data_IF_071768593199
#
_entry.id   IF_071768593199
#
_cell.length_a   1.000
_cell.length_b   1.000
_cell.length_c   1.000
_cell.angle_alpha   90.00
_cell.angle_beta   90.00
_cell.angle_gamma   90.00
#
_symmetry.space_group_name_H-M   'P 1'
#
loop_
_entity.id
_entity.type
_entity.pdbx_description
1 polymer ?
#
# COMPACT_ATOMS: atom_id res chain seq x y z
N UNK A 1 -8.40 14.56 -18.50
CA UNK A 1 -7.36 15.53 -18.47
C UNK A 1 -5.81 14.86 -17.99
N UNK A 2 -5.35 14.46 -18.45
CA UNK A 2 -3.96 14.55 -18.70
C UNK A 2 -3.53 15.16 -17.49
N UNK A 3 -2.66 14.89 -16.18
CA UNK A 3 -2.64 15.76 -14.72
C UNK A 3 -2.00 17.12 -15.49
N UNK A 4 -2.16 18.67 -15.69
CA UNK A 4 -1.28 19.79 -15.66
C UNK A 4 -0.57 19.90 -14.64
N UNK A 5 1.21 19.84 -14.71
CA UNK A 5 2.06 20.45 -13.62
C UNK A 5 1.39 21.56 -13.35
N UNK A 6 1.16 21.80 -11.79
CA UNK A 6 1.04 22.57 -11.37
C UNK A 6 2.15 23.46 -10.66
N UNK A 7 1.52 24.66 -11.23
CA UNK A 7 2.54 25.89 -11.19
C UNK A 7 3.46 26.03 -9.52
N UNK A 8 4.44 25.87 -9.41
CA UNK A 8 5.13 25.72 -8.21
C UNK A 8 5.05 24.95 -7.39
N UNK A 9 4.59 23.42 -8.12
CA UNK A 9 4.91 22.43 -7.36
C UNK A 9 5.92 21.69 -6.98
N UNK A 10 7.08 21.66 -7.56
CA UNK A 10 8.25 21.74 -7.82
C UNK A 10 8.97 21.82 -6.66
N UNK A 11 8.66 22.69 -5.97
CA UNK A 11 9.22 23.30 -4.63
C UNK A 11 8.01 22.46 -3.30
N UNK A 12 7.36 22.33 -4.04
CA UNK A 12 5.85 21.44 -2.32
C UNK A 12 6.82 19.85 -1.84
N UNK A 13 6.73 20.20 -0.76
CA UNK A 13 7.29 18.60 0.12
C UNK A 13 5.83 18.25 0.25
N UNK A 14 6.71 16.78 -0.23
CA UNK A 14 5.08 15.28 -0.34
C UNK A 14 5.59 14.77 1.22
N UNK A 15 4.90 14.78 2.25
CA UNK A 15 5.42 13.38 3.24
C UNK A 15 3.96 11.95 3.03
N UNK A 16 4.49 10.79 2.76
CA UNK A 16 3.52 9.86 2.96
C UNK A 16 2.88 9.14 3.89
N UNK A 17 2.30 8.99 4.64
CA UNK A 17 2.26 8.16 6.06
C UNK A 17 0.87 6.75 5.37
N UNK A 18 1.26 5.44 6.04
CA UNK A 18 0.09 4.96 6.30
C UNK A 18 0.02 4.75 7.89
N UNK A 19 -1.45 5.15 8.42
CA UNK A 19 -1.93 4.77 9.95
C UNK A 19 -0.81 3.80 10.50
N UNK A 20 -1.39 2.26 10.15
CA UNK A 20 -1.12 1.49 10.85
C UNK A 20 -1.81 1.45 12.42
N UNK A 21 -1.24 0.33 13.24
CA UNK A 21 -1.57 0.15 14.23
C UNK A 21 -1.85 1.73 15.52
N UNK A 22 -0.46 2.20 15.60
CA UNK A 22 -0.33 3.71 16.13
C UNK A 22 -0.35 4.75 15.61
N UNK A 23 -1.49 5.29 15.06
CA UNK A 23 -1.76 6.76 14.23
C UNK A 23 -1.22 7.47 14.38
N UNK A 24 -0.60 7.64 15.74
CA UNK A 24 -0.12 9.32 16.21
C UNK A 24 1.23 9.14 15.80
N UNK A 25 2.00 8.08 15.95
CA UNK A 25 3.57 7.99 15.88
C UNK A 25 3.69 7.52 14.47
N UNK A 26 3.38 7.37 13.32
CA UNK A 26 3.11 6.98 12.55
C UNK A 26 3.17 8.55 11.48
N UNK A 27 2.50 9.38 12.21
CA UNK A 27 2.03 10.65 11.65
C UNK A 27 3.22 11.49 12.36
N UNK A 28 3.98 11.26 13.35
CA UNK A 28 5.04 12.26 14.22
C UNK A 28 6.70 11.79 13.20
N UNK A 29 6.32 10.45 13.19
CA UNK A 29 7.59 9.42 11.76
C UNK A 29 7.41 10.72 10.72
N UNK A 30 6.48 11.26 9.77
CA UNK A 30 6.89 11.89 8.49
C UNK A 30 7.51 13.06 8.99
N UNK A 31 7.53 13.54 10.14
CA UNK A 31 8.19 15.15 10.23
C UNK A 31 9.89 14.44 10.93
N UNK A 32 10.75 13.38 10.41
CA UNK A 32 11.37 12.69 10.92
C UNK A 32 12.27 13.50 9.78
N UNK A 33 13.68 13.52 9.55
CA UNK A 33 14.58 13.29 8.46
C UNK A 33 15.26 12.44 8.07
N UNK A 34 15.24 11.47 7.55
CA UNK A 34 15.56 10.11 7.01
C UNK A 34 17.52 10.78 6.89
N UNK A 35 17.86 11.48 6.63
CA UNK A 35 19.33 11.84 6.28
C UNK A 35 19.99 12.40 7.42
N UNK A 36 19.66 11.90 8.90
CA UNK A 36 19.97 11.94 9.78
C UNK A 36 20.97 11.27 10.70
N UNK A 37 21.50 11.07 11.54
CA UNK A 37 22.33 10.19 12.85
C UNK A 37 20.91 9.69 13.76
N UNK A 38 21.20 8.26 13.83
CA UNK A 38 19.83 7.83 14.89
C UNK A 38 19.75 8.16 16.12
N UNK A 39 21.09 9.39 16.60
CA UNK A 39 20.85 9.60 17.57
C UNK A 39 19.90 11.06 17.53
N UNK A 40 20.27 11.26 16.62
CA UNK A 40 19.36 13.16 15.99
C UNK A 40 18.38 12.77 15.38
N UNK A 41 18.20 11.68 14.72
CA UNK A 41 16.36 10.85 14.58
C UNK A 41 15.64 10.28 15.63
N UNK A 42 16.30 10.02 16.45
CA UNK A 42 15.27 9.59 18.24
C UNK A 42 15.07 10.58 18.63
N UNK A 43 15.75 11.77 19.01
CA UNK A 43 15.54 13.24 19.41
C UNK A 43 14.90 13.92 18.63
N UNK A 44 14.57 13.88 17.10
CA UNK A 44 13.63 14.59 16.40
C UNK A 44 12.04 14.10 16.54
N UNK A 45 12.23 12.71 16.31
CA UNK A 45 11.26 12.29 16.26
C UNK A 45 10.41 11.87 17.96
N UNK A 46 11.28 12.40 19.61
CA UNK A 46 10.59 12.66 20.57
C UNK A 46 10.05 13.97 20.40
N UNK A 47 10.79 15.13 19.75
CA UNK A 47 9.58 16.11 19.57
C UNK A 47 8.89 16.10 19.07
N UNK A 48 8.57 15.43 17.79
CA UNK A 48 7.52 15.12 17.08
C UNK A 48 6.32 14.52 17.65
N UNK A 49 6.76 13.79 18.33
CA UNK A 49 5.62 13.13 19.16
C UNK A 49 4.97 13.87 20.39
N UNK A 50 6.17 14.42 21.09
CA UNK A 50 5.64 15.64 21.95
C UNK A 50 4.39 16.87 21.61
N UNK A 51 5.16 17.13 20.21
CA UNK A 51 4.10 17.94 19.99
C UNK A 51 2.87 17.55 19.25
N UNK A 52 2.72 16.45 18.34
CA UNK A 52 1.26 15.36 17.82
C UNK A 52 0.51 15.04 19.02
N UNK A 53 1.24 14.84 20.50
CA UNK A 53 0.56 14.73 21.69
C UNK A 53 -0.66 16.44 22.22
N UNK A 54 -0.15 17.74 21.54
CA UNK A 54 -0.84 18.44 22.05
C UNK A 54 -2.26 18.49 20.68
N UNK A 55 -2.26 17.92 19.66
CA UNK A 55 -3.30 17.59 19.04
C UNK A 55 -2.91 18.18 17.80
N UNK A 56 -4.43 19.66 17.24
CA UNK A 56 -4.28 20.31 15.96
C UNK A 56 -2.87 21.06 16.04
N UNK A 57 -2.96 21.90 17.38
CA UNK A 57 -2.27 22.74 17.74
C UNK A 57 -0.40 22.60 17.24
N UNK A 58 0.06 21.60 17.47
CA UNK A 58 0.99 20.66 17.12
C UNK A 58 1.47 20.23 16.35
N UNK A 59 0.74 20.00 15.40
CA UNK A 59 0.69 19.11 14.01
C UNK A 59 0.42 20.59 12.95
N UNK A 60 -0.48 21.70 13.57
CA UNK A 60 0.34 22.92 12.50
C UNK A 60 1.67 23.23 12.76
N UNK A 61 2.21 23.69 14.39
CA UNK A 61 3.28 23.94 14.41
C UNK A 61 4.77 23.48 13.85
N UNK A 62 4.39 21.60 13.17
CA UNK A 62 4.91 21.12 12.58
C UNK A 62 5.31 21.45 11.53
N UNK A 63 3.99 21.71 10.61
CA UNK A 63 3.88 22.81 8.76
C UNK A 63 3.90 23.38 8.97
N UNK A 64 4.33 24.68 10.11
CA UNK A 64 4.58 25.69 9.88
C UNK A 64 6.22 25.78 10.04
N UNK A 65 7.03 24.90 10.54
CA UNK A 65 8.59 24.48 10.71
C UNK A 65 9.00 24.23 9.33
N UNK A 66 7.56 23.33 8.78
CA UNK A 66 8.25 22.67 7.26
C UNK A 66 8.78 24.30 6.07
N UNK A 67 10.31 23.82 6.02
CA UNK A 67 11.17 24.56 4.89
C UNK A 67 10.26 24.51 3.32
N UNK A 68 9.10 25.21 3.14
CA UNK A 68 8.65 24.70 1.60
C UNK A 68 7.24 25.57 1.68
N UNK A 69 6.96 26.10 0.72
CA UNK A 69 5.79 27.38 0.22
C UNK A 69 4.06 25.99 0.24
N UNK A 70 4.40 24.96 0.28
CA UNK A 70 3.30 23.89 0.53
C UNK A 70 3.33 22.35 0.70
N UNK A 71 3.38 22.40 1.70
CA UNK A 71 3.30 20.78 2.30
C UNK A 71 2.00 19.93 1.86
N UNK A 72 2.58 18.89 0.79
CA UNK A 72 1.10 17.49 0.78
C UNK A 72 1.51 16.61 1.53
N UNK A 73 0.46 16.28 2.57
CA UNK A 73 0.42 15.27 3.39
C UNK A 73 -0.37 14.59 3.24
N UNK A 74 -0.05 13.36 2.35
CA UNK A 74 -0.66 12.16 2.07
C UNK A 74 -0.95 10.79 3.43
N UNK A 75 -2.30 11.08 3.33
CA UNK A 75 -2.42 9.90 4.46
C UNK A 75 -2.96 8.24 3.64
N UNK A 76 -1.75 7.02 2.96
CA UNK A 76 -2.49 6.17 2.32
C UNK A 76 -2.67 5.63 3.04
N UNK A 77 -3.99 4.04 2.30
CA UNK A 77 -4.67 3.48 3.41
C UNK A 77 -5.13 3.68 4.82
N UNK A 78 -5.96 4.70 4.46
CA UNK A 78 -6.39 5.43 5.92
C UNK A 78 -7.29 4.84 6.47
N UNK A 79 -8.00 3.36 5.86
CA UNK A 79 -8.48 2.51 6.29
C UNK A 79 -7.95 1.93 7.71
N UNK A 80 -7.03 1.87 7.40
CA UNK A 80 -5.73 1.07 8.87
C UNK A 80 -6.13 2.02 10.27
N UNK A 81 -6.55 2.88 9.99
CA UNK A 81 -6.69 3.62 11.27
C UNK A 81 -8.17 2.82 11.45
N UNK A 82 -8.81 2.65 10.97
CA UNK A 82 -10.29 1.67 11.64
C UNK A 82 -10.23 0.00 12.08
N UNK A 83 -9.13 -0.49 11.06
CA UNK A 83 -8.46 -1.99 11.07
C UNK A 83 -7.74 -2.78 11.88
N UNK A 84 -6.38 -1.50 12.03
CA UNK A 84 -5.37 -2.08 12.59
C UNK A 84 -5.28 -0.78 14.09
N UNK A 85 -5.41 0.08 14.24
CA UNK A 85 -5.86 1.36 15.57
C UNK A 85 -6.45 0.48 16.10
N UNK A 86 -6.39 -0.36 17.82
CA UNK A 86 -7.16 -0.90 18.04
C UNK A 86 -7.65 -0.37 19.61
N UNK A 87 -7.00 1.36 19.55
CA UNK A 87 -7.20 2.37 20.69
C UNK A 87 -8.36 3.27 20.06
N UNK A 88 -9.25 3.25 20.48
CA UNK A 88 -9.95 4.44 19.73
C UNK A 88 -9.95 5.78 20.37
N UNK A 89 -9.45 6.15 21.37
CA UNK A 89 -8.72 7.40 21.98
C UNK A 89 -7.60 8.06 21.07
N UNK A 90 -6.78 7.49 20.29
CA UNK A 90 -5.42 7.24 19.28
C UNK A 90 -5.93 8.01 18.16
N UNK A 91 -6.84 6.79 17.96
CA UNK A 91 -7.69 7.44 16.38
C UNK A 91 -8.48 8.56 16.06
N UNK A 92 -8.67 8.63 17.31
CA UNK A 92 -10.21 10.08 17.22
C UNK A 92 -8.82 11.28 17.36
N UNK A 93 -8.03 11.25 18.19
CA UNK A 93 -7.03 12.04 18.30
C UNK A 93 -6.10 12.52 16.88
N UNK A 94 -6.05 11.28 16.35
CA UNK A 94 -5.61 11.73 14.85
C UNK A 94 -6.18 12.22 13.95
N UNK A 95 -7.57 11.77 14.17
CA UNK A 95 -8.48 12.49 12.98
C UNK A 95 -8.75 14.17 13.28
N UNK A 96 -8.65 14.32 14.72
CA UNK A 96 -8.68 16.11 14.92
C UNK A 96 -7.39 16.72 14.96
N UNK A 97 -5.99 15.98 14.81
CA UNK A 97 -4.91 16.60 14.40
C UNK A 97 -4.85 16.88 13.05
N UNK A 98 -5.49 16.05 12.20
CA UNK A 98 -5.41 16.09 10.50
C UNK A 98 -6.64 17.08 10.15
N UNK A 99 -7.85 16.74 10.90
CA UNK A 99 -9.14 18.13 10.31
C UNK A 99 -8.36 19.00 10.92
N UNK A 100 -8.38 18.98 12.21
CA UNK A 100 -7.91 20.66 12.81
C UNK A 100 -6.30 21.94 12.26
N UNK A 101 -5.49 21.18 11.67
CA UNK A 101 -4.67 21.32 10.66
C UNK A 101 -5.00 21.74 9.38
N UNK A 102 -5.55 21.14 9.04
CA UNK A 102 -6.33 21.58 7.81
C UNK A 102 -7.23 22.85 7.91
N UNK A 103 -7.83 23.09 8.80
CA UNK A 103 -8.76 23.88 8.79
C UNK A 103 -8.21 25.66 8.98
N UNK A 104 -6.93 25.46 9.48
CA UNK A 104 -5.96 26.08 10.17
C UNK A 104 -4.58 26.64 9.65
N UNK A 105 -4.08 25.81 8.93
CA UNK A 105 -3.14 26.00 7.74
C UNK A 105 -3.40 26.99 6.48
N UNK A 106 -4.66 26.68 5.94
CA UNK A 106 -4.42 27.92 4.91
C UNK A 106 -4.59 26.98 3.50
N UNK A 107 -3.78 27.89 2.73
CA UNK A 107 -2.83 26.79 1.72
C UNK A 107 -1.45 26.37 2.28
N UNK A 108 -1.23 26.53 3.36
CA UNK A 108 0.25 25.83 3.42
C UNK A 108 0.31 24.09 3.59
N UNK A 109 -1.14 23.88 3.76
CA UNK A 109 -1.16 22.40 3.66
C UNK A 109 -2.02 22.03 2.62
N UNK A 110 -2.14 20.78 2.22
CA UNK A 110 -2.97 20.07 1.41
C UNK A 110 -3.00 18.90 1.67
N UNK A 111 -4.23 18.19 2.74
CA UNK A 111 -4.48 16.96 3.44
C UNK A 111 -5.08 15.82 1.85
N UNK A 112 -4.48 14.89 1.65
CA UNK A 112 -4.75 13.99 0.98
C UNK A 112 -5.11 12.43 1.66
N UNK A 113 -6.16 12.09 1.32
CA UNK A 113 -6.88 10.98 2.05
C UNK A 113 -6.87 9.85 1.09
N UNK A 114 -6.50 8.71 0.99
CA UNK A 114 -7.06 7.48 0.18
C UNK A 114 -7.50 6.37 1.08
N UNK A 115 -8.56 6.14 0.77
CA UNK A 115 -9.21 4.81 1.45
C UNK A 115 -9.98 4.13 0.34
N UNK A 116 -10.09 2.79 0.80
CA UNK A 116 -11.27 1.95 -0.27
C UNK A 116 -12.64 2.30 0.28
N UNK A 117 -13.24 1.99 -0.92
CA UNK A 117 -14.76 3.41 -0.47
C UNK A 117 -15.95 1.93 0.24
N UNK A 118 -15.96 1.08 0.28
CA UNK A 118 -15.93 -0.13 1.59
C UNK A 118 -16.11 0.63 2.94
N UNK A 119 -14.73 1.17 3.25
CA UNK A 119 -14.64 2.46 4.54
C UNK A 119 -15.47 3.16 4.69
N UNK A 120 -16.16 3.87 3.80
CA UNK A 120 -16.40 4.98 3.95
C UNK A 120 -17.47 5.22 5.13
N UNK A 121 -18.04 3.96 5.56
CA UNK A 121 -19.78 3.98 6.25
C UNK A 121 -18.78 4.09 7.65
N UNK A 122 -17.73 3.54 8.10
CA UNK A 122 -16.83 3.96 9.54
C UNK A 122 -16.30 5.35 9.76
N UNK A 123 -16.34 6.44 8.68
CA UNK A 123 -15.76 7.55 8.45
C UNK A 123 -17.47 8.55 8.98
N UNK A 124 -18.41 8.05 8.94
CA UNK A 124 -19.65 7.96 9.13
C UNK A 124 -19.86 7.98 10.87
N UNK A 125 -19.20 7.62 11.56
CA UNK A 125 -19.28 6.96 12.56
C UNK A 125 -18.96 8.61 13.76
N UNK A 126 -20.63 8.52 14.61
CA UNK A 126 -20.62 9.63 15.47
C UNK A 126 -19.41 10.50 16.18
N UNK A 127 -18.15 9.79 16.67
CA UNK A 127 -16.96 9.79 17.46
C UNK A 127 -16.36 10.46 16.22
N UNK A 128 -16.13 10.57 14.97
CA UNK A 128 -15.40 11.47 13.55
C UNK A 128 -15.95 12.80 13.60
N UNK A 129 -16.08 13.61 14.02
CA UNK A 129 -17.18 14.65 14.11
C UNK A 129 -15.60 15.52 12.62
N UNK A 130 -17.25 15.83 11.65
CA UNK A 130 -16.41 16.60 10.40
C UNK A 130 -15.77 15.70 9.59
N UNK A 131 -15.42 14.64 10.06
CA UNK A 131 -14.13 13.65 9.10
C UNK A 131 -15.33 13.62 7.22
N UNK A 132 -16.45 12.64 7.90
CA UNK A 132 -17.56 12.50 6.96
C UNK A 132 -17.60 13.58 5.87
N UNK A 133 -17.88 15.33 6.28
CA UNK A 133 -18.45 16.17 5.84
C UNK A 133 -17.14 16.88 4.52
N UNK A 134 -16.09 16.65 5.26
CA UNK A 134 -15.12 17.11 4.21
C UNK A 134 -14.87 15.93 3.31
N UNK A 135 -15.01 14.36 3.24
CA UNK A 135 -14.57 13.67 2.34
C UNK A 135 -16.25 13.59 1.44
N UNK A 136 -17.40 13.95 2.30
CA UNK A 136 -18.49 14.49 1.18
C UNK A 136 -18.26 16.01 0.11
N UNK A 137 -17.34 16.66 1.10
CA UNK A 137 -17.29 17.84 0.40
C UNK A 137 -15.89 18.04 -1.17
N UNK A 138 -15.36 17.07 -0.76
CA UNK A 138 -13.63 17.33 -1.57
C UNK A 138 -13.51 15.40 -1.81
N UNK A 139 -14.33 14.60 -2.07
CA UNK A 139 -14.07 13.24 -2.06
C UNK A 139 -14.11 13.08 -3.78
N UNK A 140 -12.93 12.56 -4.16
CA UNK A 140 -12.48 11.72 -5.43
C UNK A 140 -13.19 10.52 -5.85
N UNK A 141 -13.75 10.15 -6.68
CA UNK A 141 -14.10 8.03 -6.93
C UNK A 141 -13.18 8.32 -7.83
N UNK A 142 -12.37 7.07 -7.24
CA UNK A 142 -11.53 6.49 -8.26
C UNK A 142 -12.21 4.84 -8.90
N UNK A 143 -12.93 5.45 -10.31
CA UNK A 143 -13.55 4.30 -10.54
C UNK A 143 -12.87 2.85 -10.93
N UNK A 144 -13.08 2.37 -11.29
CA UNK A 144 -12.49 0.73 -12.00
C UNK A 144 -12.16 1.09 -13.73
N UNK A 145 -11.29 0.93 -14.24
CA UNK A 145 -11.23 1.71 -15.38
C UNK A 145 -11.78 0.83 -16.56
N UNK A 146 -12.02 1.47 -17.20
CA UNK A 146 -12.98 1.62 -19.03
C UNK A 146 -12.24 0.05 -19.28
N UNK A 147 -12.58 -0.91 -20.24
CA UNK A 147 -12.13 -1.49 -21.04
C UNK A 147 -10.80 -0.39 -22.22
N UNK A 148 -11.47 0.55 -22.69
CA UNK A 148 -10.69 1.46 -23.13
C UNK A 148 -9.37 2.48 -22.25
N UNK A 149 -9.50 2.51 -21.25
CA UNK A 149 -8.99 3.35 -20.14
C UNK A 149 -7.95 1.98 -19.99
N UNK A 150 -8.18 0.49 -19.89
CA UNK A 150 -7.22 -0.26 -19.43
C UNK A 150 -6.70 -0.27 -20.60
N UNK A 151 -7.07 -0.43 -22.00
CA UNK A 151 -6.12 -0.72 -23.45
C UNK A 151 -5.03 0.32 -23.44
N UNK A 152 -5.73 1.44 -22.88
CA UNK A 152 -4.70 2.67 -23.09
C UNK A 152 -3.14 2.18 -22.34
N UNK A 153 -3.37 1.94 -20.47
CA UNK A 153 -2.82 1.39 -19.62
C UNK A 153 -1.60 0.67 -20.16
N UNK A 154 -2.23 -0.68 -21.06
CA UNK A 154 -1.38 -1.85 -21.71
C UNK A 154 -0.73 -0.99 -22.77
N UNK A 155 -1.21 -0.23 -23.75
CA UNK A 155 -0.74 0.05 -25.47
C UNK A 155 0.29 1.19 -25.07
N UNK A 156 0.04 2.52 -24.23
CA UNK A 156 0.68 3.72 -24.01
C UNK A 156 2.01 3.72 -23.52
N UNK A 157 2.32 2.82 -22.66
CA UNK A 157 3.46 2.35 -21.84
C UNK A 157 4.50 1.74 -23.27
N UNK A 158 4.04 1.14 -23.77
CA UNK A 158 5.19 0.31 -24.87
C UNK A 158 5.09 1.18 -25.95
N UNK A 159 4.34 2.36 -26.70
CA UNK A 159 4.66 3.14 -27.23
C UNK A 159 6.23 4.06 -26.82
N UNK A 160 5.85 4.67 -25.34
CA UNK A 160 6.69 5.72 -25.12
C UNK A 160 8.17 4.82 -25.35
N UNK A 161 8.32 4.32 -25.50
CA UNK A 161 9.71 3.41 -25.45
C UNK A 161 9.70 2.02 -26.87
N UNK A 162 8.70 2.89 -27.71
CA UNK A 162 8.66 1.84 -29.37
C UNK A 162 9.15 0.60 -28.84
N UNK A 163 8.14 -0.21 -27.95
CA UNK A 163 7.83 -1.53 -28.46
C UNK A 163 6.79 -1.71 -29.01
N UNK A 164 6.34 -2.62 -29.76
CA UNK A 164 5.23 -3.02 -30.45
C UNK A 164 4.34 -4.48 -29.74
N UNK A 165 3.08 -4.03 -29.56
CA UNK A 165 2.35 -5.10 -28.86
C UNK A 165 1.38 -5.60 -30.31
N UNK A 166 1.44 -7.06 -30.51
CA UNK A 166 0.57 -7.58 -31.24
C UNK A 166 -0.97 -6.91 -31.03
N UNK A 167 -2.30 -6.53 -31.56
CA UNK A 167 -3.33 -6.63 -31.36
C UNK A 167 -4.07 -7.32 -30.90
N UNK A 168 -3.86 -8.70 -30.98
CA UNK A 168 -4.94 -10.28 -30.78
C UNK A 168 -4.18 -10.05 -29.40
N UNK A 169 -3.21 -9.82 -28.77
CA UNK A 169 -2.40 -9.90 -27.77
C UNK A 169 -3.49 -8.88 -26.75
N UNK A 170 -3.36 -7.75 -27.33
CA UNK A 170 -4.39 -6.66 -26.69
C UNK A 170 -5.73 -7.32 -26.31
N UNK A 171 -6.60 -7.62 -27.24
CA UNK A 171 -7.57 -8.28 -27.11
C UNK A 171 -7.85 -9.51 -25.99
N UNK A 172 -7.19 -10.44 -26.08
CA UNK A 172 -6.68 -11.86 -25.21
C UNK A 172 -6.83 -10.81 -23.76
N UNK A 173 -5.56 -9.90 -23.39
CA UNK A 173 -5.63 -9.64 -21.82
C UNK A 173 -7.24 -8.57 -21.90
N UNK A 174 -7.61 -8.04 -22.44
CA UNK A 174 -8.75 -7.32 -22.13
C UNK A 174 -9.83 -8.41 -21.68
N UNK A 175 -9.50 -9.42 -22.66
CA UNK A 175 -10.91 -10.61 -21.93
C UNK A 175 -10.67 -11.48 -20.64
N UNK A 176 -9.01 -11.74 -20.43
CA UNK A 176 -8.77 -12.32 -19.37
C UNK A 176 -9.13 -11.36 -18.29
N UNK A 177 -9.17 -10.10 -18.34
CA UNK A 177 -8.92 -9.68 -17.22
C UNK A 177 -10.38 -8.46 -17.15
N UNK A 178 -11.27 -8.63 -17.77
CA UNK A 178 -13.15 -8.32 -17.70
C UNK A 178 -13.72 -8.97 -16.24
N UNK A 179 -13.67 -10.26 -16.47
CA UNK A 179 -13.78 -11.35 -15.32
C UNK A 179 -13.43 -11.38 -13.76
N UNK A 180 -11.95 -10.58 -13.56
CA UNK A 180 -11.66 -10.95 -12.18
C UNK A 180 -11.62 -9.51 -11.64
N UNK A 181 -12.13 -9.26 -10.37
CA UNK A 181 -11.75 -7.97 -9.54
C UNK A 181 -10.00 -8.11 -8.94
N UNK A 182 -9.66 -6.78 -8.52
CA UNK A 182 -8.18 -6.90 -8.39
C UNK A 182 -6.95 -7.23 -9.10
N UNK A 183 -7.04 -7.42 -10.52
CA UNK A 183 -6.38 -7.80 -11.67
C UNK A 183 -5.18 -7.18 -12.24
N UNK A 184 -5.24 -5.44 -11.97
CA UNK A 184 -4.14 -4.84 -12.36
C UNK A 184 -2.65 -4.57 -11.66
N UNK A 185 -2.26 -5.38 -10.86
CA UNK A 185 -1.19 -6.04 -10.58
C UNK A 185 -0.65 -7.35 -11.14
N UNK A 186 -1.47 -8.40 -11.32
CA UNK A 186 -1.12 -9.49 -11.70
C UNK A 186 -1.46 -9.21 -13.51
N UNK A 187 -1.59 -8.21 -14.36
CA UNK A 187 -1.97 -7.51 -15.41
C UNK A 187 -0.27 -6.95 -15.39
N UNK A 188 0.06 -6.17 -14.58
CA UNK A 188 1.50 -5.56 -14.65
C UNK A 188 2.82 -6.99 -15.13
N UNK A 189 2.14 -7.67 -13.74
CA UNK A 189 3.37 -9.10 -13.40
C UNK A 189 3.34 -9.88 -14.87
N UNK A 190 2.55 -10.03 -15.32
CA UNK A 190 2.14 -10.66 -17.12
C UNK A 190 2.77 -9.85 -17.78
N UNK A 191 2.28 -8.72 -17.68
CA UNK A 191 3.32 -7.93 -18.98
C UNK A 191 4.52 -7.77 -18.54
N UNK A 192 5.31 -7.80 -17.48
CA UNK A 192 6.76 -7.42 -17.17
C UNK A 192 7.34 -8.83 -17.71
N UNK A 193 6.50 -10.00 -17.67
CA UNK A 193 7.23 -11.32 -17.66
C UNK A 193 7.05 -11.58 -19.48
N UNK A 194 6.22 -10.62 -19.81
CA UNK A 194 5.94 -10.66 -21.47
C UNK A 194 7.14 -10.27 -22.24
N UNK A 195 7.55 -8.38 -21.44
CA UNK A 195 8.40 -8.18 -21.83
C UNK A 195 9.80 -8.85 -21.73
N UNK A 196 10.03 -9.53 -20.46
CA UNK A 196 11.48 -10.43 -20.46
C UNK A 196 11.68 -11.33 -21.18
N UNK A 197 10.21 -12.25 -21.88
CA UNK A 197 10.75 -12.99 -22.85
C UNK A 197 10.40 -12.43 -24.10
N UNK A 198 10.25 -10.77 -24.23
CA UNK A 198 10.57 -10.81 -25.76
C UNK A 198 11.80 -10.58 -26.45
N UNK A 199 11.77 -11.37 -27.43
CA UNK A 199 13.48 -11.08 -28.19
C UNK A 199 13.25 -10.36 -29.14
N UNK A 200 12.63 -9.36 -29.73
CA UNK A 200 12.44 -8.26 -30.62
C UNK A 200 11.64 -7.47 -30.96
N UNK A 201 11.45 -7.04 -29.36
CA UNK A 201 10.68 -5.83 -29.18
C UNK A 201 9.08 -5.64 -29.81
N UNK A 202 9.08 -6.71 -29.15
CA UNK A 202 7.27 -7.27 -29.83
C UNK A 202 7.18 -7.93 -28.78
N UNK A 203 5.80 -7.45 -28.27
CA UNK A 203 5.05 -8.68 -27.42
C UNK A 203 3.78 -9.19 -28.31
N UNK A 204 3.71 -10.46 -27.97
CA UNK A 204 3.35 -11.33 -28.76
C UNK A 204 2.11 -12.43 -27.83
N UNK A 205 1.26 -12.89 -28.69
CA UNK A 205 0.27 -13.23 -28.19
C UNK A 205 0.69 -14.69 -27.92
N UNK A 206 1.19 -15.63 -28.72
CA UNK A 206 2.10 -16.68 -28.46
C UNK A 206 2.53 -16.89 -27.07
N UNK A 207 3.83 -16.13 -27.46
CA UNK A 207 4.23 -15.90 -26.03
C UNK A 207 3.20 -16.20 -24.51
N UNK A 208 2.76 -14.75 -24.72
CA UNK A 208 1.20 -14.52 -23.52
C UNK A 208 0.70 -15.96 -23.45
N UNK A 209 0.05 -16.91 -24.27
CA UNK A 209 -0.80 -17.75 -23.99
C UNK A 209 0.43 -19.09 -23.47
N UNK A 210 2.15 -18.94 -23.75
CA UNK A 210 2.66 -19.75 -23.08
C UNK A 210 2.76 -19.35 -21.79
N UNK A 211 2.40 -18.57 -21.33
CA UNK A 211 2.58 -18.14 -19.98
C UNK A 211 1.25 -18.58 -19.11
N UNK A 212 0.48 -18.68 -20.00
CA UNK A 212 -1.16 -19.44 -19.52
C UNK A 212 -1.99 -17.65 -19.10
N UNK A 213 -1.94 -16.88 -19.52
CA UNK A 213 -2.48 -15.71 -19.62
C UNK A 213 -2.39 -15.27 -17.84
N UNK A 214 -3.13 -13.92 -17.82
CA UNK A 214 -2.67 -13.37 -16.82
C UNK A 214 -3.08 -13.87 -15.25
N UNK A 215 -4.11 -15.16 -15.50
CA UNK A 215 -4.29 -15.93 -14.11
C UNK A 215 -3.28 -17.35 -14.00
N UNK A 216 -2.83 -17.67 -15.41
CA UNK A 216 -1.71 -18.99 -15.66
C UNK A 216 -0.64 -18.36 -15.17
N UNK A 217 -0.16 -17.14 -15.10
CA UNK A 217 1.02 -16.48 -15.19
C UNK A 217 1.33 -16.51 -13.27
N UNK A 218 0.12 -15.75 -12.59
CA UNK A 218 0.08 -16.07 -11.26
C UNK A 218 0.28 -17.25 -10.45
N UNK A 219 -0.54 -18.38 -11.02
CA UNK A 219 -1.03 -19.91 -10.64
C UNK A 219 0.53 -20.39 -11.53
N UNK A 220 1.03 -20.30 -12.11
CA UNK A 220 2.67 -20.79 -12.58
C UNK A 220 3.57 -20.08 -11.28
N UNK A 221 3.71 -18.87 -11.36
CA UNK A 221 4.60 -18.43 -10.19
C UNK A 221 4.56 -19.03 -9.38
N UNK A 222 3.04 -19.35 -8.45
CA UNK A 222 3.13 -19.65 -6.72
C UNK A 222 3.03 -20.79 -6.40
N UNK A 223 3.08 -21.69 -7.80
CA UNK A 223 3.19 -23.42 -7.65
C UNK A 223 4.87 -23.22 -7.49
N UNK A 224 5.43 -22.50 -8.47
CA UNK A 224 6.99 -23.00 -9.01
C UNK A 224 7.81 -22.18 -7.66
N UNK A 225 7.19 -21.26 -7.21
CA UNK A 225 7.68 -20.57 -5.94
C UNK A 225 7.56 -21.38 -4.72
N UNK A 226 6.18 -22.23 -4.65
CA UNK A 226 5.71 -23.12 -3.66
C UNK A 226 6.56 -24.58 -4.04
N UNK A 227 6.86 -24.80 -5.08
CA UNK A 227 7.49 -26.43 -5.00
C UNK A 227 9.06 -26.35 -4.83
N UNK A 228 9.35 -24.88 -5.19
CA UNK A 228 10.93 -24.84 -4.18
C UNK A 228 10.92 -25.25 -2.49
N UNK A 229 10.27 -25.14 -2.10
CA UNK A 229 9.98 -25.12 -0.85
C UNK A 229 9.76 -27.16 -0.48
N UNK A 230 10.92 -26.98 0.68
CA UNK A 230 10.82 -28.52 1.08
C UNK A 230 9.26 -28.75 2.08
N UNK A 231 9.45 -30.05 2.02
CA UNK A 231 7.48 -30.29 2.94
C UNK A 231 7.06 -29.60 3.85
N UNK A 232 8.29 -29.46 4.89
CA UNK A 232 8.48 -28.86 5.99
C UNK A 232 7.87 -26.84 5.68
N UNK A 233 8.77 -26.68 5.11
CA UNK A 233 8.34 -24.67 4.39
C UNK A 233 7.32 -24.98 3.82
N UNK A 234 6.44 -25.87 3.15
CA UNK A 234 5.39 -25.80 2.53
C UNK A 234 4.53 -25.98 3.28
N UNK A 235 4.17 -26.66 4.47
CA UNK A 235 3.36 -26.37 5.41
C UNK A 235 3.34 -24.88 6.55
N UNK A 236 4.29 -24.29 6.41
CA UNK A 236 4.35 -22.80 6.75
C UNK A 236 4.12 -22.19 6.08
N UNK A 237 4.42 -22.33 4.73
CA UNK A 237 3.94 -21.09 3.72
C UNK A 237 2.40 -21.04 3.84
N UNK A 238 1.61 -22.31 4.07
CA UNK A 238 0.47 -22.46 3.95
C UNK A 238 -0.14 -21.81 5.92
N UNK A 239 0.73 -22.20 6.58
CA UNK A 239 0.68 -20.97 7.62
C UNK A 239 0.51 -19.95 8.05
N UNK A 240 1.49 -19.38 7.60
CA UNK A 240 1.67 -18.22 6.85
C UNK A 240 0.02 -17.80 6.25
N UNK A 241 0.11 -17.61 5.21
CA UNK A 241 -0.48 -17.17 3.55
C UNK A 241 -2.35 -17.21 4.80
N UNK A 242 -2.65 -18.36 5.57
CA UNK A 242 -3.73 -18.52 5.89
C UNK A 242 -3.84 -17.15 7.29
N UNK A 243 -2.69 -17.11 8.10
CA UNK A 243 -2.57 -15.85 9.00
C UNK A 243 -2.56 -14.80 8.61
N UNK A 244 -2.69 -14.40 6.93
CA UNK A 244 -2.22 -13.41 6.44
C UNK A 244 -3.59 -13.05 6.19
N UNK A 245 -4.73 -13.53 5.63
CA UNK A 245 -6.02 -13.64 5.07
C UNK A 245 -6.63 -13.43 6.49
N UNK A 246 -7.74 -11.96 6.49
CA UNK A 246 -8.69 -12.22 7.07
C UNK A 246 -10.31 -12.08 6.12
N UNK A 247 -10.85 -12.87 7.36
CA UNK A 247 -12.38 -13.18 6.47
C UNK A 247 -13.18 -12.17 7.26
N UNK A 248 -13.68 -11.57 5.65
CA UNK A 248 -14.34 -10.04 6.27
C UNK A 248 -16.30 -10.68 6.70
N UNK A 249 -16.83 -9.88 8.08
CA UNK A 249 -17.58 -10.14 8.19
C UNK A 249 -18.88 -9.69 7.74
N UNK A 250 -18.76 -10.47 6.50
CA UNK A 250 -20.01 -9.44 5.49
C UNK A 250 -19.15 -8.85 4.36
N UNK A 251 -18.10 -8.45 4.24
CA UNK A 251 -17.15 -7.57 3.04
C UNK A 251 -16.30 -8.46 2.46
N UNK A 252 -15.35 -8.62 1.18
CA UNK A 252 -14.82 -9.36 1.01
C UNK A 252 -13.36 -9.60 1.52
N UNK A 253 -13.16 -10.57 1.79
CA UNK A 253 -11.82 -11.08 2.84
C UNK A 253 -10.43 -9.68 2.53
N UNK A 254 -10.18 -9.15 3.86
CA UNK A 254 -9.33 -8.43 3.84
C UNK A 254 -8.38 -9.12 4.43
N UNK A 255 -7.09 -8.35 3.39
CA UNK A 255 -5.49 -8.60 4.42
C UNK A 255 -5.50 -8.58 5.72
N UNK A 256 -4.45 -9.35 6.30
CA UNK A 256 -4.27 -8.57 7.88
C UNK A 256 -2.39 -8.98 7.99
N UNK A 257 -2.25 -7.93 8.48
CA UNK A 257 -0.71 -7.55 8.77
C UNK A 257 -0.46 -8.67 10.12
N UNK A 258 0.68 -8.93 9.91
CA UNK A 258 0.77 -10.44 11.27
C UNK A 258 1.88 -9.80 11.60
N UNK A 259 2.62 -9.75 12.63
CA UNK A 259 3.75 -9.83 13.64
C UNK A 259 4.34 -10.80 13.92
N UNK A 260 5.71 -10.90 13.23
CA UNK A 260 6.56 -12.15 13.28
C UNK A 260 6.17 -13.26 14.03
N UNK A 261 6.61 -12.55 15.59
CA UNK A 261 6.05 -13.51 17.03
C UNK A 261 4.86 -14.29 16.65
N UNK A 262 3.87 -13.57 15.93
CA UNK A 262 2.93 -14.43 15.87
C UNK A 262 2.49 -15.72 15.18
N UNK A 263 3.27 -15.76 14.79
CA UNK A 263 3.88 -16.76 13.34
C UNK A 263 4.43 -18.12 13.76
N UNK A 264 5.26 -17.63 15.02
CA UNK A 264 5.97 -18.95 15.36
C UNK A 264 4.90 -19.22 16.54
N UNK A 265 5.09 -20.78 16.43
CA UNK A 265 4.62 -22.04 17.39
C UNK A 265 5.47 -23.32 17.67
N UNK A 266 4.74 -24.00 18.44
CA UNK A 266 5.70 -25.51 18.63
C UNK A 266 5.86 -26.18 17.44
N UNK A 267 5.08 -25.87 16.27
CA UNK A 267 5.31 -26.81 14.99
C UNK A 267 6.23 -26.07 14.02
N UNK A 268 6.28 -24.79 14.43
CA UNK A 268 6.97 -23.22 13.33
C UNK A 268 7.47 -22.97 14.08
N UNK A 269 9.56 -23.25 14.21
CA UNK A 269 10.39 -22.61 15.03
C UNK A 269 10.73 -21.03 14.06
N UNK A 270 11.33 -20.02 14.86
CA UNK A 270 11.72 -19.00 14.55
C UNK A 270 12.36 -18.59 13.52
N UNK A 271 13.28 -19.41 13.10
CA UNK A 271 14.63 -19.90 12.31
C UNK A 271 13.90 -19.98 10.93
N UNK A 272 12.97 -21.18 10.94
CA UNK A 272 11.93 -21.79 10.20
C UNK A 272 11.08 -20.29 9.56
N UNK A 273 10.34 -19.95 10.32
CA UNK A 273 9.64 -18.82 9.94
C UNK A 273 10.34 -17.70 9.11
N UNK A 274 11.92 -17.06 10.04
CA UNK A 274 12.14 -16.39 8.84
C UNK A 274 12.60 -16.77 7.79
N UNK A 275 13.19 -18.25 7.48
CA UNK A 275 13.61 -19.02 6.54
C UNK A 275 12.59 -18.59 5.13
N UNK A 276 11.69 -19.16 5.25
CA UNK A 276 10.34 -19.21 4.31
C UNK A 276 10.02 -17.72 4.24
N UNK A 277 9.80 -16.77 4.98
CA UNK A 277 9.28 -15.33 4.66
C UNK A 277 10.51 -14.60 4.13
N UNK A 278 11.60 -14.75 4.42
CA UNK A 278 12.78 -14.31 3.53
C UNK A 278 12.21 -14.70 1.93
N UNK A 279 12.25 -16.11 1.74
CA UNK A 279 12.78 -16.62 0.83
C UNK A 279 11.05 -15.92 -0.54
N UNK A 280 9.94 -16.22 0.59
CA UNK A 280 8.47 -15.28 0.15
C UNK A 280 8.91 -13.59 -0.08
N UNK A 281 9.73 -13.61 0.11
CA UNK A 281 10.18 -11.82 0.30
C UNK A 281 10.73 -11.68 -0.67
N UNK A 282 11.83 -12.56 -1.25
CA UNK A 282 12.71 -12.31 -2.28
C UNK A 282 12.02 -12.65 -3.55
N UNK A 283 10.94 -13.61 -3.46
CA UNK A 283 10.02 -13.76 -4.47
C UNK A 283 8.64 -12.29 -4.75
N UNK A 284 8.68 -11.53 -3.93
CA UNK A 284 7.96 -10.62 -3.91
C UNK A 284 6.32 -11.22 -3.62
N UNK A 285 6.27 -12.54 -2.78
CA UNK A 285 4.70 -12.67 -2.48
C UNK A 285 4.42 -12.35 -1.45
N UNK A 286 5.37 -11.86 -0.13
CA UNK A 286 5.05 -10.67 0.60
C UNK A 286 6.17 -9.69 1.09
N UNK A 287 5.79 -8.45 1.54
CA UNK A 287 6.47 -7.46 2.11
C UNK A 287 6.91 -7.42 3.35
N UNK A 288 8.01 -7.10 3.61
CA UNK A 288 8.16 -7.02 4.74
C UNK A 288 8.67 -5.69 5.28
N UNK A 289 8.26 -5.18 6.54
CA UNK A 289 8.38 -3.76 7.04
C UNK A 289 8.78 -3.83 8.17
N UNK A 290 10.55 -3.21 8.94
CA UNK A 290 11.02 -2.98 9.84
C UNK A 290 10.28 -2.45 11.06
N UNK A 291 9.89 -2.77 11.95
CA UNK A 291 9.39 -1.35 13.18
C UNK A 291 10.73 -1.13 13.90
N UNK A 292 10.69 0.18 13.70
CA UNK A 292 11.82 0.31 14.56
C UNK A 292 11.00 0.75 16.69
N UNK A 293 11.15 -0.21 16.99
CA UNK A 293 10.24 0.14 18.39
C UNK A 293 11.47 -0.68 19.26
N UNK A 294 11.55 0.00 20.53
CA UNK A 294 12.54 0.18 21.17
C UNK A 294 12.67 -1.08 21.59
N UNK A 295 13.75 -2.08 21.80
CA UNK A 295 14.21 -2.76 22.70
C UNK A 295 14.64 -4.65 21.33
N UNK A 296 13.80 -4.95 20.52
CA UNK A 296 13.84 -5.65 19.88
C UNK A 296 13.67 -5.37 18.34
N UNK A 297 14.21 -6.41 17.23
CA UNK A 297 14.36 -5.79 15.58
C UNK A 297 12.84 -6.80 15.86
N UNK A 298 12.06 -6.18 15.21
CA UNK A 298 10.66 -6.79 14.85
C UNK A 298 10.15 -6.34 13.36
N UNK A 299 10.38 -7.30 13.03
CA UNK A 299 9.69 -7.62 11.29
C UNK A 299 8.41 -7.51 11.37
N UNK A 300 7.79 -7.10 10.47
CA UNK A 300 6.23 -7.01 10.08
C UNK A 300 6.04 -7.49 8.26
N UNK A 301 4.99 -8.40 8.36
CA UNK A 301 4.69 -9.24 6.98
C UNK A 301 3.57 -8.57 6.47
N UNK A 302 3.20 -8.34 5.24
CA UNK A 302 1.82 -7.61 4.54
C UNK A 302 2.18 -8.77 3.25
N UNK A 303 0.97 -9.13 2.44
CA UNK A 303 0.86 -9.92 1.41
C UNK A 303 1.27 -8.68 0.46
N UNK A 304 1.97 -8.82 -1.01
CA UNK A 304 2.42 -8.08 -1.89
C UNK A 304 0.80 -7.69 -2.46
N UNK A 305 1.17 -6.12 -2.91
CA UNK A 305 -0.50 -5.82 -3.58
C UNK A 305 -0.87 -6.96 -5.23
N UNK A 306 0.40 -7.55 -5.81
CA UNK A 306 -0.34 -8.39 -6.93
C UNK A 306 -0.94 -9.56 -6.22
N UNK A 307 -1.18 -10.12 -4.94
CA UNK A 307 -1.04 -11.97 -4.89
C UNK A 307 -2.64 -11.25 -4.19
N UNK A 308 -3.41 -10.61 -4.18
CA UNK A 308 -4.52 -10.63 -3.58
C UNK A 308 -6.00 -11.32 -3.78
N UNK A 309 -5.44 -12.04 -4.84
CA UNK A 309 -6.98 -13.31 -5.33
C UNK A 309 -6.25 -14.37 -5.15
N UNK A 310 -5.09 -14.82 -4.26
CA UNK A 310 -4.54 -16.57 -3.96
C UNK A 310 -5.03 -16.19 -2.91
#
# INVERSE_FOLDING_TARGET
QLGRRLSGSESWQIKILQPGEHPLNSLALTFVDSGLSDIERGTQLAQAENLILKGSEGLRQLIAASDTQRLVLVVDQFEEAFTLCQDNSERQQFFECLLGASAKTGDKLCLVLTMRADFFGKCLEQDYSGLAQQIQQHGIAVMPMSPEELKQAIVEPAKQVELDIEPELVKEILADVAEAPGYLPLLQYTLTRLWEESTDNCLRLNTYVKLGGVMGTLRQRATEVYELFSEEEQAAVRHIFLALTQLGEGTEDTRRRVLKPSLVNQRYSEELIDTVVQKLADEKLVVTTEMVGKGREAYRFDLCPSNQSI
#
